data_IF_949713484914
#
_entry.id   IF_949713484914
#
_cell.length_a   1.000
_cell.length_b   1.000
_cell.length_c   1.000
_cell.angle_alpha   90.00
_cell.angle_beta   90.00
_cell.angle_gamma   90.00
#
_symmetry.space_group_name_H-M   'P 1'
#
loop_
_entity.id
_entity.type
_entity.pdbx_description
1 polymer ?
#
# COMPACT_ATOMS: atom_id res chain seq x y z
N UNK A 1 -36.69 25.90 -21.59
CA UNK A 1 -35.75 25.61 -22.66
C UNK A 1 -34.82 24.71 -22.54
N UNK A 2 -35.46 23.40 -22.97
CA UNK A 2 -34.19 21.89 -23.21
C UNK A 2 -33.89 22.24 -23.83
N UNK A 3 -32.19 21.59 -23.55
CA UNK A 3 -31.14 20.44 -24.21
C UNK A 3 -30.01 20.82 -24.42
N UNK A 4 -28.99 19.77 -23.80
CA UNK A 4 -27.82 19.64 -24.49
C UNK A 4 -27.41 18.35 -23.82
N UNK A 5 -27.78 17.38 -24.66
CA UNK A 5 -27.40 16.07 -24.82
C UNK A 5 -26.02 16.18 -25.73
N UNK A 6 -25.30 15.05 -25.17
CA UNK A 6 -24.49 14.23 -25.59
C UNK A 6 -23.11 14.38 -26.59
N UNK A 7 -22.30 13.42 -26.72
CA UNK A 7 -21.31 13.47 -27.41
C UNK A 7 -20.01 13.47 -26.36
N UNK A 8 -18.42 12.78 -26.26
CA UNK A 8 -18.21 11.13 -26.55
C UNK A 8 -17.26 10.94 -26.18
N UNK A 9 -17.87 9.30 -25.80
CA UNK A 9 -17.67 8.06 -25.95
C UNK A 9 -15.90 7.99 -26.54
N UNK A 10 -15.63 6.93 -25.92
CA UNK A 10 -14.18 5.74 -26.36
C UNK A 10 -13.04 6.35 -26.33
N UNK A 11 -12.33 5.99 -25.62
CA UNK A 11 -10.74 4.88 -25.81
C UNK A 11 -10.60 3.77 -24.97
N UNK A 12 -10.75 2.59 -25.72
CA UNK A 12 -10.54 1.45 -25.10
C UNK A 12 -9.39 1.13 -25.65
N UNK A 13 -8.88 0.06 -24.85
CA UNK A 13 -7.27 -1.00 -24.88
C UNK A 13 -6.26 -0.69 -24.80
N UNK A 14 -5.72 -1.17 -23.53
CA UNK A 14 -4.37 -1.72 -24.33
C UNK A 14 -4.45 -2.57 -22.92
N UNK A 15 -4.86 -4.22 -23.28
CA UNK A 15 -4.25 -5.22 -23.14
C UNK A 15 -2.65 -5.32 -23.59
N UNK A 16 -1.59 -5.87 -23.15
CA UNK A 16 -0.58 -6.29 -23.54
C UNK A 16 -0.32 -7.55 -22.80
N UNK A 17 -0.81 -8.49 -23.63
CA UNK A 17 -0.79 -9.77 -23.00
C UNK A 17 0.27 -10.19 -24.14
N UNK A 18 1.36 -10.89 -24.11
CA UNK A 18 2.38 -11.44 -24.49
C UNK A 18 2.75 -12.74 -23.90
N UNK A 19 1.99 -13.19 -24.83
CA UNK A 19 2.77 -14.66 -24.84
C UNK A 19 2.30 -15.46 -26.35
N UNK A 20 3.33 -15.40 -26.99
CA UNK A 20 2.99 -16.05 -28.53
C UNK A 20 3.52 -17.83 -28.00
N UNK A 21 2.41 -18.72 -28.66
CA UNK A 21 2.27 -19.58 -28.60
C UNK A 21 3.51 -19.90 -30.07
N UNK A 22 4.38 -20.73 -29.57
CA UNK A 22 5.66 -21.55 -30.61
C UNK A 22 4.96 -22.86 -30.74
N UNK A 23 4.38 -23.51 -32.08
CA UNK A 23 4.34 -24.26 -32.18
C UNK A 23 5.63 -25.06 -32.76
N UNK A 24 5.93 -25.90 -31.95
CA UNK A 24 7.35 -27.08 -32.73
C UNK A 24 7.04 -28.52 -32.76
N UNK A 25 6.72 -28.92 -33.45
CA UNK A 25 6.69 -30.46 -33.99
C UNK A 25 8.73 -30.46 -34.22
N UNK A 26 8.48 -31.56 -33.00
CA UNK A 26 9.92 -31.71 -33.23
C UNK A 26 9.98 -33.19 -32.17
N UNK A 27 9.94 -34.44 -32.75
CA UNK A 27 10.14 -35.46 -31.71
C UNK A 27 11.67 -35.81 -31.08
N UNK A 28 11.64 -36.02 -29.71
CA UNK A 28 13.07 -36.52 -29.17
C UNK A 28 12.29 -36.81 -27.69
N UNK A 29 13.04 -38.38 -27.19
CA UNK A 29 12.82 -38.89 -26.23
C UNK A 29 13.71 -38.19 -25.36
N UNK A 30 13.23 -38.09 -24.03
CA UNK A 30 13.80 -37.54 -22.89
C UNK A 30 12.77 -37.03 -22.01
N UNK A 31 12.23 -37.40 -20.69
CA UNK A 31 11.99 -37.14 -19.74
C UNK A 31 13.01 -36.78 -19.10
N UNK A 32 13.15 -35.54 -19.06
CA UNK A 32 13.67 -34.90 -18.31
C UNK A 32 12.39 -34.12 -17.07
N UNK A 33 11.99 -34.87 -16.13
CA UNK A 33 10.84 -33.99 -15.14
C UNK A 33 12.04 -32.44 -15.06
N UNK A 34 10.67 -31.56 -15.56
CA UNK A 34 10.73 -30.47 -15.18
C UNK A 34 10.10 -30.30 -14.03
N UNK A 35 11.44 -29.33 -13.21
CA UNK A 35 11.32 -29.11 -11.66
C UNK A 35 9.80 -28.80 -11.59
N UNK A 36 8.57 -29.32 -10.86
CA UNK A 36 8.09 -28.23 -10.08
C UNK A 36 7.87 -27.16 -10.12
N UNK A 37 7.24 -26.18 -10.56
CA UNK A 37 8.18 -24.55 -10.11
C UNK A 37 6.81 -24.46 -9.30
N UNK A 38 7.55 -24.69 -7.79
CA UNK A 38 6.89 -24.69 -6.96
C UNK A 38 5.99 -22.87 -6.69
N UNK A 39 5.22 -22.90 -7.37
CA UNK A 39 4.95 -21.41 -7.71
C UNK A 39 4.65 -21.01 -5.91
N UNK A 40 5.16 -20.52 -5.18
CA UNK A 40 5.19 -19.83 -3.83
C UNK A 40 4.16 -18.98 -3.81
N UNK A 41 3.23 -19.85 -3.31
CA UNK A 41 2.03 -18.88 -2.91
C UNK A 41 1.89 -17.18 -2.43
N UNK A 42 2.39 -16.52 -3.43
CA UNK A 42 2.22 -14.99 -3.37
C UNK A 42 1.17 -14.96 -2.08
N UNK A 43 1.23 -14.32 -1.53
CA UNK A 43 0.89 -14.07 -0.16
C UNK A 43 0.03 -12.92 -0.35
N UNK A 44 -1.38 -12.58 -0.53
CA UNK A 44 -2.63 -11.73 -1.16
C UNK A 44 -1.93 -10.49 -0.21
N UNK A 45 -2.19 -9.63 -1.49
CA UNK A 45 -1.91 -8.01 -0.76
C UNK A 45 -3.39 -7.37 -0.84
N UNK A 46 -3.96 -6.67 0.04
CA UNK A 46 -4.70 -5.61 -0.36
C UNK A 46 -4.40 -4.30 -0.22
N UNK A 47 -5.14 -3.88 -1.08
CA UNK A 47 -3.84 -1.78 -1.21
C UNK A 47 -5.23 -1.03 -1.21
N UNK A 48 -4.82 0.00 -0.33
CA UNK A 48 -6.06 0.95 -0.29
C UNK A 48 -4.58 2.23 -1.22
N UNK A 49 -5.87 3.32 -1.88
CA UNK A 49 -4.80 4.39 -2.47
C UNK A 49 -4.36 5.61 -1.23
N UNK A 50 -3.51 5.85 -1.77
CA UNK A 50 -3.19 7.18 -0.68
C UNK A 50 -4.28 8.40 -0.57
N UNK A 51 -4.99 8.79 -1.39
CA UNK A 51 -6.21 9.38 -0.97
C UNK A 51 -7.28 9.39 0.06
N UNK A 52 -7.35 7.89 0.32
CA UNK A 52 -8.35 7.66 1.71
C UNK A 52 -7.45 7.85 2.68
N UNK A 53 -6.13 8.70 2.52
CA UNK A 53 -5.90 8.73 3.95
C UNK A 53 -6.30 10.07 4.59
N UNK A 54 -7.13 9.84 6.24
CA UNK A 54 -7.72 10.86 6.74
C UNK A 54 -6.08 11.82 7.81
N UNK A 55 -6.09 13.04 7.72
CA UNK A 55 -4.75 13.52 8.46
C UNK A 55 -5.76 13.13 10.16
N UNK A 56 -5.15 12.99 11.26
CA UNK A 56 -5.89 13.25 12.29
C UNK A 56 -5.11 14.04 13.36
N UNK A 57 -4.56 14.78 13.43
CA UNK A 57 -3.88 15.50 13.78
C UNK A 57 -3.57 16.83 12.73
N UNK A 58 -3.94 18.04 12.55
CA UNK A 58 -3.58 19.44 12.04
C UNK A 58 -2.12 20.13 12.39
N UNK A 59 -1.83 19.85 13.41
CA UNK A 59 -1.20 20.56 13.93
C UNK A 59 0.31 20.57 13.38
N UNK A 60 1.15 21.66 13.06
CA UNK A 60 1.80 21.64 12.02
C UNK A 60 1.83 21.33 10.86
N UNK A 61 0.63 20.58 10.28
CA UNK A 61 0.64 21.08 9.01
C UNK A 61 0.00 22.00 8.41
N UNK A 62 0.83 22.40 7.21
CA UNK A 62 0.95 23.57 6.21
C UNK A 62 0.48 23.11 5.04
N UNK A 63 0.16 22.25 4.49
CA UNK A 63 -0.63 21.96 3.03
C UNK A 63 -0.73 20.50 2.75
N UNK A 64 -2.13 20.11 2.92
CA UNK A 64 -2.35 18.99 2.51
C UNK A 64 -3.22 18.80 0.79
N UNK A 65 -3.24 17.96 0.18
CA UNK A 65 -3.57 18.05 -1.10
C UNK A 65 -3.52 16.36 -1.71
N UNK A 66 -4.74 16.27 -2.76
CA UNK A 66 -4.86 15.45 -3.47
C UNK A 66 -4.05 15.23 -4.95
N UNK A 67 -2.88 14.30 -5.54
CA UNK A 67 -2.68 14.98 -6.72
C UNK A 67 -2.83 13.20 -7.01
N UNK A 68 -3.11 13.07 -8.34
CA UNK A 68 -4.01 11.94 -8.72
C UNK A 68 -4.45 10.80 -8.25
N UNK A 69 -3.78 9.69 -7.71
CA UNK A 69 -3.90 9.09 -6.37
C UNK A 69 -3.06 9.20 -5.21
N UNK A 70 -2.12 9.82 -5.12
CA UNK A 70 -1.46 10.53 -3.62
C UNK A 70 -2.24 11.68 -3.08
N UNK A 71 -1.57 11.17 -1.53
CA UNK A 71 -1.82 12.13 -0.18
C UNK A 71 -0.60 12.92 -0.78
N UNK A 72 -0.53 14.21 -0.42
CA UNK A 72 0.59 15.26 -0.59
C UNK A 72 0.18 15.62 0.40
N UNK A 73 1.39 15.94 1.58
CA UNK A 73 1.67 16.51 2.35
C UNK A 73 2.52 17.13 2.88
N UNK A 74 2.48 18.43 3.51
CA UNK A 74 3.78 19.31 3.62
C UNK A 74 3.33 19.83 5.07
N UNK A 75 4.54 19.76 6.17
CA UNK A 75 4.29 20.07 7.20
C UNK A 75 5.38 20.88 7.17
N UNK A 76 5.18 21.73 8.98
CA UNK A 76 6.06 22.71 9.74
C UNK A 76 7.42 21.86 9.77
N UNK A 77 8.60 22.61 9.62
CA UNK A 77 9.36 22.17 10.22
C UNK A 77 9.16 21.61 11.88
N UNK A 78 10.02 20.73 12.63
CA UNK A 78 9.17 20.02 14.04
C UNK A 78 8.43 19.27 14.20
N UNK A 79 7.25 19.42 12.69
CA UNK A 79 5.90 18.43 13.14
C UNK A 79 6.08 17.54 12.72
N UNK A 80 4.98 16.59 13.27
CA UNK A 80 4.63 15.07 12.96
C UNK A 80 3.18 14.96 12.67
N UNK A 81 2.71 15.06 11.74
CA UNK A 81 1.47 14.53 10.86
C UNK A 81 1.32 13.29 10.53
N UNK A 82 0.49 13.13 11.76
CA UNK A 82 -0.45 11.37 11.46
C UNK A 82 -1.05 11.21 10.08
N UNK A 83 -1.10 10.08 9.39
CA UNK A 83 -1.79 9.83 8.33
C UNK A 83 -2.48 8.66 8.56
N UNK A 84 -4.01 8.84 8.71
CA UNK A 84 -4.80 7.24 9.23
C UNK A 84 -4.93 6.83 7.56
N UNK A 85 -5.26 5.78 7.51
CA UNK A 85 -5.80 4.52 6.55
C UNK A 85 -6.68 3.00 7.40
N UNK A 86 -7.84 3.46 6.57
CA UNK A 86 -8.62 2.38 6.61
C UNK A 86 -8.28 0.86 5.46
N UNK A 87 -7.55 -0.01 6.39
CA UNK A 87 -7.05 -0.66 4.93
C UNK A 87 -8.21 -1.99 4.87
N UNK A 88 -9.18 -2.38 3.74
CA UNK A 88 -10.33 -3.40 4.11
C UNK A 88 -9.32 -4.54 4.21
N UNK A 89 -9.70 -5.02 4.90
CA UNK A 89 -9.63 -6.76 5.27
C UNK A 89 -10.71 -7.81 4.81
N UNK A 90 -9.92 -9.13 4.52
CA UNK A 90 -10.83 -9.98 3.87
C UNK A 90 -11.44 -10.61 5.39
N UNK A 91 -12.59 -10.12 5.33
CA UNK A 91 -13.94 -10.37 6.22
C UNK A 91 -14.07 -11.55 6.01
N UNK A 92 -13.46 -12.98 6.98
CA UNK A 92 -13.48 -14.01 6.82
C UNK A 92 -14.80 -14.63 7.83
N UNK A 93 -16.15 -14.85 7.23
CA UNK A 93 -16.99 -14.95 7.90
C UNK A 93 -17.16 -16.18 8.82
N UNK A 94 -16.11 -16.95 9.02
CA UNK A 94 -15.59 -18.19 10.07
C UNK A 94 -15.16 -17.81 10.91
N UNK A 95 -14.94 -16.56 11.56
CA UNK A 95 -14.13 -16.02 12.82
C UNK A 95 -13.16 -16.34 13.01
N UNK A 96 -12.39 -16.85 12.03
CA UNK A 96 -10.67 -17.21 12.20
C UNK A 96 -10.32 -15.68 11.81
N UNK A 97 -9.33 -15.45 12.71
CA UNK A 97 -8.62 -14.09 12.67
C UNK A 97 -7.78 -14.26 11.32
N UNK A 98 -7.50 -13.11 10.74
CA UNK A 98 -6.73 -13.07 9.75
C UNK A 98 -5.38 -12.47 10.43
N UNK A 99 -4.14 -13.28 9.40
CA UNK A 99 -2.71 -13.09 9.43
C UNK A 99 -2.44 -12.07 9.06
N UNK A 100 -1.61 -10.84 9.58
CA UNK A 100 -1.09 -9.71 8.96
C UNK A 100 0.43 -9.86 8.62
N UNK A 101 1.36 -9.92 7.80
CA UNK A 101 2.64 -10.66 7.56
C UNK A 101 3.33 -9.14 7.19
N UNK A 102 2.95 -8.52 6.59
CA UNK A 102 3.33 -6.78 6.06
C UNK A 102 2.71 -6.00 6.02
N UNK A 103 3.69 -5.07 6.43
CA UNK A 103 2.73 -3.65 5.60
C UNK A 103 3.52 -3.38 4.52
N UNK A 104 2.86 -2.53 3.32
CA UNK A 104 3.48 -2.46 2.16
C UNK A 104 3.10 -0.56 2.03
N UNK A 105 4.19 0.38 1.94
CA UNK A 105 3.82 1.61 1.66
C UNK A 105 4.57 2.12 -0.05
N UNK A 106 3.41 2.21 -0.85
CA UNK A 106 4.02 2.83 -1.82
C UNK A 106 4.46 4.90 -1.70
N UNK A 107 5.68 5.75 -1.30
CA UNK A 107 5.66 6.56 -1.37
C UNK A 107 6.80 7.23 -2.07
N UNK A 108 6.73 8.48 -1.89
CA UNK A 108 7.98 9.26 -1.91
C UNK A 108 8.20 10.41 -0.93
N UNK A 109 9.25 10.95 -0.45
CA UNK A 109 9.70 11.67 0.77
C UNK A 109 10.87 12.92 -0.40
N UNK A 110 10.64 14.12 0.08
CA UNK A 110 11.63 15.18 -0.15
C UNK A 110 12.31 15.03 0.86
N UNK A 111 13.71 15.86 0.51
CA UNK A 111 14.81 15.84 1.74
C UNK A 111 14.04 16.86 3.12
N UNK A 112 14.27 16.09 4.28
CA UNK A 112 13.55 16.65 5.65
C UNK A 112 12.19 16.34 5.87
N UNK A 113 11.62 15.09 5.06
CA UNK A 113 10.22 14.98 4.91
C UNK A 113 10.64 12.94 5.48
N UNK A 114 9.94 12.32 6.32
CA UNK A 114 10.22 11.08 6.41
C UNK A 114 9.23 10.30 7.00
N UNK A 115 8.92 8.75 7.36
CA UNK A 115 8.14 8.16 7.81
C UNK A 115 8.90 7.85 9.00
N UNK A 116 8.37 8.57 10.45
CA UNK A 116 8.91 7.98 11.33
C UNK A 116 8.77 7.03 12.24
N UNK A 117 7.25 6.96 12.21
CA UNK A 117 6.85 5.68 12.89
C UNK A 117 5.43 5.11 12.19
N UNK A 118 4.70 4.28 12.59
CA UNK A 118 3.57 3.54 12.07
C UNK A 118 3.25 2.32 13.50
N UNK A 119 1.70 2.80 13.51
CA UNK A 119 1.06 2.12 13.95
C UNK A 119 0.02 1.21 13.41
N UNK A 120 -0.60 0.15 13.71
CA UNK A 120 -1.50 -0.78 13.40
C UNK A 120 -2.58 -1.07 14.07
N UNK A 121 -3.97 -1.13 13.81
CA UNK A 121 -5.22 -0.98 15.11
C UNK A 121 -6.01 -2.23 14.36
N UNK A 122 -6.93 -3.19 15.24
CA UNK A 122 -7.71 -3.98 14.63
C UNK A 122 -9.13 -3.44 14.96
N UNK A 123 -9.32 -1.75 14.98
CA UNK A 123 -10.42 -0.77 15.33
C UNK A 123 -10.36 -0.77 17.38
N UNK A 124 -10.06 -2.00 18.03
CA UNK A 124 -10.38 -2.19 19.47
C UNK A 124 -9.02 -1.82 19.55
N UNK A 125 -8.17 -2.53 19.52
CA UNK A 125 -6.67 -1.85 19.76
C UNK A 125 -5.64 -2.16 19.25
N UNK A 126 -4.56 -1.36 19.50
CA UNK A 126 -2.82 -1.72 18.79
C UNK A 126 -2.63 -3.14 19.10
N UNK A 127 -2.42 -3.64 17.51
CA UNK A 127 -2.04 -4.71 17.17
C UNK A 127 -0.46 -4.21 17.09
N UNK A 128 0.30 -3.18 16.88
CA UNK A 128 1.81 -3.02 17.01
C UNK A 128 1.89 -1.68 16.92
N UNK A 129 2.83 -1.21 17.26
CA UNK A 129 3.26 -0.22 16.62
C UNK A 129 4.73 0.52 16.55
N UNK A 130 5.52 0.81 15.66
CA UNK A 130 7.45 0.78 15.80
C UNK A 130 7.31 2.46 15.14
N UNK A 131 8.76 2.56 16.15
CA UNK A 131 8.95 3.96 16.43
C UNK A 131 10.21 4.03 15.28
N UNK A 132 11.14 5.31 15.11
CA UNK A 132 12.56 5.51 14.46
C UNK A 132 12.55 4.30 13.05
N UNK A 133 11.63 4.45 12.43
CA UNK A 133 11.79 3.87 11.00
C UNK A 133 12.17 4.33 10.36
N UNK A 134 12.26 5.98 10.05
CA UNK A 134 13.18 6.71 9.09
C UNK A 134 12.98 6.53 8.10
N UNK A 135 12.08 6.22 7.18
CA UNK A 135 12.02 5.96 5.88
C UNK A 135 11.55 7.31 5.10
N UNK A 136 13.10 7.09 3.93
CA UNK A 136 12.66 8.44 3.14
C UNK A 136 13.24 7.80 1.91
N UNK A 137 12.40 8.10 1.01
CA UNK A 137 13.02 7.52 -0.42
C UNK A 137 12.60 9.17 -1.39
N UNK A 138 13.37 9.46 -1.74
CA UNK A 138 13.51 10.64 -3.45
C UNK A 138 12.34 10.29 -4.19
N UNK A 139 12.66 9.43 -4.54
CA UNK A 139 11.57 8.67 -5.77
C UNK A 139 10.52 7.44 -5.05
N UNK A 140 9.72 7.23 -5.89
CA UNK A 140 8.53 6.45 -5.65
C UNK A 140 9.14 4.78 -5.44
N UNK A 141 9.06 4.75 -4.47
CA UNK A 141 9.20 3.18 -4.22
C UNK A 141 8.18 2.06 -3.18
N UNK A 142 8.11 0.83 -2.94
CA UNK A 142 7.73 0.28 -2.65
C UNK A 142 8.44 -0.56 -1.34
N UNK A 143 7.93 -0.02 -0.13
CA UNK A 143 8.71 -0.63 1.07
C UNK A 143 8.04 -1.08 1.92
N UNK A 144 8.74 -2.50 1.90
CA UNK A 144 7.85 -3.80 2.91
C UNK A 144 8.33 -3.13 4.23
N UNK A 145 7.68 -3.28 5.75
CA UNK A 145 7.88 -3.29 6.64
C UNK A 145 7.36 -4.88 7.39
N UNK A 146 8.25 -5.63 7.42
CA UNK A 146 7.50 -7.37 7.55
C UNK A 146 7.15 -7.14 9.41
N UNK A 147 6.16 -7.83 9.55
CA UNK A 147 5.81 -7.94 10.73
C UNK A 147 6.42 -9.10 11.72
N UNK A 148 6.75 -8.95 12.59
CA UNK A 148 7.43 -10.01 13.64
C UNK A 148 7.27 -10.36 14.68
N UNK A 149 6.31 -10.56 15.67
CA UNK A 149 5.68 -11.76 14.81
C UNK A 149 4.41 -10.94 14.07
N UNK A 150 3.89 -11.74 13.16
CA UNK A 150 2.60 -11.49 12.22
C UNK A 150 1.70 -10.86 13.52
N UNK A 151 0.57 -10.17 13.03
CA UNK A 151 -0.23 -9.59 13.80
C UNK A 151 -1.42 -10.52 13.77
N UNK A 152 -2.42 -11.13 14.38
CA UNK A 152 -3.78 -11.38 14.05
C UNK A 152 -4.88 -10.20 14.26
N UNK A 153 -5.63 -10.29 13.39
CA UNK A 153 -6.68 -9.06 13.06
C UNK A 153 -7.81 -9.75 13.36
N UNK A 154 -9.31 -9.41 13.99
CA UNK A 154 -10.27 -9.79 14.46
C UNK A 154 -11.41 -9.28 13.38
N UNK A 155 -11.05 -8.25 13.00
CA UNK A 155 -12.19 -7.00 12.20
C UNK A 155 -11.40 -6.14 10.99
N UNK A 156 -11.72 -4.62 11.43
CA UNK A 156 -11.20 -3.96 10.01
C UNK A 156 -9.83 -3.23 10.58
N UNK A 157 -8.98 -3.04 9.62
CA UNK A 157 -7.15 -2.97 10.31
C UNK A 157 -7.27 -1.12 9.48
N UNK A 158 -7.03 -0.79 10.77
CA UNK A 158 -6.19 0.28 10.41
C UNK A 158 -4.96 0.79 10.95
N UNK A 159 -4.36 1.96 9.86
CA UNK A 159 -3.13 1.90 10.01
C UNK A 159 -2.76 3.41 10.00
N UNK A 160 -1.87 4.35 10.81
CA UNK A 160 -1.41 4.97 10.66
C UNK A 160 0.07 5.25 10.88
N UNK A 161 0.21 6.10 10.10
CA UNK A 161 2.09 6.58 9.70
C UNK A 161 2.25 8.01 10.23
N UNK A 162 3.23 8.08 11.02
CA UNK A 162 3.35 9.64 11.25
C UNK A 162 4.51 9.69 10.50
N UNK A 163 4.07 11.19 9.94
CA UNK A 163 5.37 12.04 9.20
C UNK A 163 5.81 12.63 9.32
N UNK A 164 7.52 12.65 10.09
CA UNK A 164 8.06 13.64 10.59
C UNK A 164 8.10 14.77 9.36
N UNK A 165 8.31 15.80 9.88
CA UNK A 165 9.09 17.44 9.04
C UNK A 165 10.30 17.86 9.91
N UNK A 166 11.33 18.27 8.83
CA UNK A 166 12.76 19.24 8.83
C UNK A 166 12.51 20.01 8.80
N UNK A 167 13.87 20.55 8.05
CA UNK A 167 13.72 22.13 7.68
C UNK A 167 13.61 22.59 6.27
N UNK A 168 14.06 21.51 5.67
CA UNK A 168 14.02 21.29 4.17
C UNK A 168 13.25 20.67 3.47
N UNK A 169 12.63 21.18 2.48
CA UNK A 169 11.39 20.97 1.49
C UNK A 169 9.96 20.55 2.04
N UNK A 170 10.00 19.28 2.86
CA UNK A 170 9.13 19.25 3.93
C UNK A 170 7.72 18.56 3.35
N UNK A 171 7.56 17.79 2.17
CA UNK A 171 6.99 17.26 1.76
C UNK A 171 6.79 15.92 1.44
N UNK A 172 5.85 14.81 1.64
CA UNK A 172 6.14 13.84 1.39
C UNK A 172 4.15 13.16 0.87
N UNK A 173 4.63 12.64 -0.13
CA UNK A 173 3.57 12.11 -1.11
C UNK A 173 3.26 10.75 -0.78
N UNK A 174 2.08 10.29 -0.57
CA UNK A 174 1.54 8.50 -0.28
C UNK A 174 0.76 8.20 -1.32
N UNK A 175 1.12 7.18 -2.13
CA UNK A 175 0.32 6.80 -3.72
C UNK A 175 -0.51 5.57 -3.09
N UNK A 176 -0.46 4.39 -2.42
CA UNK A 176 -1.04 3.46 -1.91
C UNK A 176 -0.34 2.58 -0.56
N UNK A 177 -1.30 1.84 0.21
CA UNK A 177 -0.82 1.28 1.47
C UNK A 177 -1.30 0.24 1.20
N UNK A 178 -0.43 -1.04 1.14
CA UNK A 178 -1.07 -2.50 1.59
C UNK A 178 -0.84 -3.24 2.16
N UNK A 179 -1.67 -4.05 2.81
CA UNK A 179 -1.47 -5.32 3.98
C UNK A 179 -1.23 -6.35 3.49
N UNK A 180 -0.16 -7.40 3.25
CA UNK A 180 -0.34 -8.90 3.16
C UNK A 180 -0.63 -9.46 3.98
N UNK A 181 -1.17 -10.86 4.00
CA UNK A 181 -1.74 -11.59 4.88
C UNK A 181 -1.13 -12.37 4.70
N UNK A 182 -0.70 -13.33 5.73
CA UNK A 182 -0.54 -14.73 5.53
C UNK A 182 -1.54 -15.87 5.53
N UNK A 183 -1.28 -16.79 4.53
CA UNK A 183 -2.07 -17.66 4.33
C UNK A 183 -2.27 -18.30 5.62
N UNK A 184 -2.85 -19.22 6.33
CA UNK A 184 -3.05 -20.16 6.95
C UNK A 184 -4.15 -21.45 5.93
N UNK A 185 -2.76 -22.17 6.01
CA UNK A 185 -3.11 -23.76 5.29
C UNK A 185 -3.17 -24.22 6.47
#
# INVERSE_FOLDING_TARGET
MVDARQWSQMFTRSRRAFFGAAVGLGAGFGMKAAPARATMARQPISWVHGNSATVVDAQGLERDRVEDNARVVHGRSWSRVPLHFAVPSLALDTGSGQRVTAIWIRFKAEQGALISAMTLHDCERTLTHRENLALQHVDWDDVRIALDPPCLMSRSLGLTLECSFSDVARQISISAIGCEFGMTV
#
